data_IF_593284912141
#
_entry.id   IF_593284912141
#
_cell.length_a   1.000
_cell.length_b   1.000
_cell.length_c   1.000
_cell.angle_alpha   90.00
_cell.angle_beta   90.00
_cell.angle_gamma   90.00
#
_symmetry.space_group_name_H-M   'P 1'
#
loop_
_entity.id
_entity.type
_entity.pdbx_description
1 polymer ?
#
# COMPACT_ATOMS: atom_id res chain seq x y z
N UNK A 1 11.48 10.00 -15.04
CA UNK A 1 10.94 11.27 -14.18
C UNK A 1 10.78 10.03 -13.18
N UNK A 2 11.29 10.76 -12.05
CA UNK A 2 10.66 10.27 -10.38
C UNK A 2 9.63 11.65 -10.74
N UNK A 3 8.51 10.47 -9.64
CA UNK A 3 7.28 11.20 -9.72
C UNK A 3 7.52 11.93 -8.15
N UNK A 4 7.04 13.23 -7.30
CA UNK A 4 6.62 13.32 -6.18
C UNK A 4 5.17 12.67 -5.67
N UNK A 5 5.36 12.49 -4.69
CA UNK A 5 3.75 12.11 -4.18
C UNK A 5 2.35 13.34 -4.63
N UNK A 6 2.50 14.17 -5.05
CA UNK A 6 1.79 14.82 -6.04
C UNK A 6 1.26 14.53 -7.32
N UNK A 7 2.65 14.55 -8.13
CA UNK A 7 2.92 13.27 -9.30
C UNK A 7 1.61 12.44 -9.57
N UNK A 8 1.98 11.67 -8.36
CA UNK A 8 1.43 10.12 -8.56
C UNK A 8 -0.03 10.55 -7.98
N UNK A 9 -0.31 10.64 -6.59
CA UNK A 9 -1.91 10.89 -6.79
C UNK A 9 -2.41 11.53 -7.33
N UNK A 10 -2.18 12.71 -8.14
CA UNK A 10 -3.20 13.18 -9.66
C UNK A 10 -2.99 12.10 -10.73
N UNK A 11 -1.92 11.50 -10.81
CA UNK A 11 -2.00 10.33 -11.80
C UNK A 11 -2.83 9.10 -11.61
N UNK A 12 -3.06 8.59 -10.49
CA UNK A 12 -3.59 7.64 -9.83
C UNK A 12 -5.07 8.07 -9.49
N UNK A 13 -5.53 9.18 -9.10
CA UNK A 13 -6.95 9.62 -9.36
C UNK A 13 -7.44 10.18 -10.93
N UNK A 14 -6.39 10.38 -11.89
CA UNK A 14 -7.51 10.92 -13.19
C UNK A 14 -6.64 9.53 -13.89
N UNK A 15 -6.17 8.38 -13.39
CA UNK A 15 -6.59 6.81 -14.12
C UNK A 15 -7.71 6.32 -13.91
N UNK A 16 -8.05 5.68 -15.67
CA UNK A 16 -9.57 4.89 -15.62
C UNK A 16 -9.46 3.74 -16.52
N UNK A 17 -10.33 2.52 -16.01
CA UNK A 17 -9.97 1.44 -16.99
C UNK A 17 -10.96 1.87 -18.58
N UNK A 18 -11.03 1.32 -19.67
CA UNK A 18 -11.82 1.26 -20.26
C UNK A 18 -12.71 0.38 -20.19
N UNK A 19 -14.03 0.42 -19.91
CA UNK A 19 -15.05 -0.70 -19.99
C UNK A 19 -15.91 -1.00 -20.92
N UNK A 20 -16.47 -1.61 -21.32
CA UNK A 20 -17.44 -1.80 -22.70
C UNK A 20 -18.36 -0.60 -22.68
N UNK A 21 -18.99 -0.08 -21.52
CA UNK A 21 -19.88 1.03 -21.79
C UNK A 21 -19.56 2.03 -20.97
N UNK A 22 -18.56 2.31 -19.94
CA UNK A 22 -18.13 3.44 -18.98
C UNK A 22 -16.69 2.96 -19.10
N UNK A 23 -16.12 4.31 -18.67
CA UNK A 23 -14.51 4.16 -17.51
C UNK A 23 -14.96 4.44 -16.68
N UNK A 24 -14.33 3.36 -15.85
CA UNK A 24 -14.46 3.03 -14.29
C UNK A 24 -12.69 3.61 -14.19
N UNK A 25 -12.91 4.56 -12.90
CA UNK A 25 -11.48 5.09 -12.36
C UNK A 25 -11.10 4.04 -11.57
N UNK A 26 -9.59 3.95 -11.59
CA UNK A 26 -8.80 3.72 -11.31
C UNK A 26 -8.79 3.46 -9.77
N UNK A 27 -8.75 4.31 -8.98
CA UNK A 27 -8.88 4.75 -7.49
C UNK A 27 -10.33 4.82 -7.03
N UNK A 28 -10.98 4.08 -6.63
CA UNK A 28 -12.24 4.25 -5.91
C UNK A 28 -12.03 4.67 -4.01
N UNK A 29 -12.17 5.56 -3.53
CA UNK A 29 -12.30 6.44 -2.82
C UNK A 29 -13.22 5.71 -1.62
N UNK A 30 -13.03 5.54 -0.34
CA UNK A 30 -13.97 5.11 0.42
C UNK A 30 -13.91 5.72 1.82
N UNK A 31 -13.21 6.50 2.58
CA UNK A 31 -13.00 7.48 3.49
C UNK A 31 -12.08 8.88 3.39
N UNK A 32 -12.25 9.82 3.66
CA UNK A 32 -11.33 11.18 3.91
C UNK A 32 -10.35 10.23 5.04
N UNK A 33 -9.37 10.92 4.87
CA UNK A 33 -8.52 10.74 6.74
C UNK A 33 -8.19 12.29 6.97
N UNK A 34 -7.43 12.60 8.38
CA UNK A 34 -6.95 13.66 8.49
C UNK A 34 -5.44 13.51 9.36
N UNK A 35 -4.50 14.78 9.16
CA UNK A 35 -3.30 14.81 10.07
C UNK A 35 -3.08 14.23 11.41
N UNK A 36 -4.34 14.66 12.08
CA UNK A 36 -4.49 14.64 13.36
C UNK A 36 -4.70 12.92 13.64
N UNK A 37 -5.98 12.62 12.74
CA UNK A 37 -6.26 10.60 13.02
C UNK A 37 -5.06 9.71 12.09
N UNK A 38 -4.21 10.30 11.18
CA UNK A 38 -2.83 9.65 11.05
C UNK A 38 -1.77 9.86 12.16
N UNK A 39 -1.91 11.00 12.71
CA UNK A 39 -1.08 11.02 14.35
C UNK A 39 -1.41 9.97 14.97
N UNK A 40 -2.47 9.70 15.55
CA UNK A 40 -3.31 8.88 16.76
C UNK A 40 -3.20 7.84 15.82
N UNK A 41 -3.18 7.44 14.68
CA UNK A 41 -2.96 6.21 14.34
C UNK A 41 -1.45 6.03 14.38
N UNK A 42 -0.59 6.48 13.74
CA UNK A 42 1.52 6.05 14.53
C UNK A 42 0.67 5.76 15.99
N UNK A 43 0.22 6.46 16.79
CA UNK A 43 0.81 6.13 18.00
C UNK A 43 0.07 4.93 18.19
N UNK A 44 -1.01 4.83 17.67
CA UNK A 44 -1.78 3.64 18.31
C UNK A 44 -0.93 2.05 17.58
N UNK A 45 -0.25 2.04 16.78
CA UNK A 45 0.61 1.32 16.25
C UNK A 45 1.85 1.28 16.84
N UNK A 46 2.35 2.15 17.09
CA UNK A 46 3.85 2.50 18.06
C UNK A 46 5.03 2.31 16.76
N UNK A 47 4.66 2.63 15.66
CA UNK A 47 5.63 3.15 14.81
C UNK A 47 4.83 4.05 13.72
N UNK A 48 5.89 5.26 13.33
CA UNK A 48 5.54 6.42 12.49
C UNK A 48 5.36 5.41 10.98
N UNK A 49 4.36 6.48 10.77
CA UNK A 49 3.89 6.26 8.92
C UNK A 49 5.17 6.82 8.69
N UNK A 50 5.59 6.28 7.33
CA UNK A 50 6.81 6.43 6.32
C UNK A 50 5.64 7.79 5.62
N UNK A 51 6.86 9.05 5.55
CA UNK A 51 6.21 10.28 5.30
C UNK A 51 5.32 10.30 3.78
N UNK A 52 5.79 9.57 2.93
CA UNK A 52 4.75 9.35 1.40
C UNK A 52 3.84 8.80 2.08
N UNK A 53 4.14 7.87 2.48
CA UNK A 53 2.24 6.81 2.74
C UNK A 53 1.20 7.94 3.26
N UNK A 54 1.78 8.77 4.59
CA UNK A 54 0.93 9.52 5.35
C UNK A 54 0.53 10.46 4.23
N UNK A 55 1.39 11.65 3.32
CA UNK A 55 1.01 12.24 2.42
C UNK A 55 0.42 11.51 1.54
N UNK A 56 0.59 10.43 1.04
CA UNK A 56 -0.39 9.58 -0.22
C UNK A 56 -1.77 9.74 0.61
N UNK A 57 -1.91 9.41 1.79
CA UNK A 57 -3.11 9.07 2.62
C UNK A 57 -4.00 10.69 2.70
N UNK A 58 -3.33 11.56 3.32
CA UNK A 58 -4.09 12.88 3.13
C UNK A 58 -4.65 13.37 2.01
N UNK A 59 -3.51 13.38 0.79
CA UNK A 59 -3.99 13.75 -0.61
C UNK A 59 -5.51 12.55 -1.40
N UNK A 60 -5.44 11.54 -0.98
CA UNK A 60 -6.22 10.29 -1.93
C UNK A 60 -7.17 10.10 -0.69
N UNK A 61 -6.92 10.50 0.42
CA UNK A 61 -7.92 9.37 1.70
C UNK A 61 -7.60 8.07 1.59
N UNK A 62 -8.49 6.83 2.04
CA UNK A 62 -8.25 5.34 2.13
C UNK A 62 -9.29 5.24 1.02
N UNK A 63 -9.11 4.42 0.35
CA UNK A 63 -9.83 3.76 -0.96
C UNK A 63 -9.39 2.57 -1.63
N UNK A 64 -9.76 2.30 -3.05
CA UNK A 64 -9.03 1.09 -3.68
C UNK A 64 -8.31 1.41 -4.87
N UNK A 65 -7.21 0.91 -5.15
CA UNK A 65 -6.27 0.82 -6.06
C UNK A 65 -6.94 -0.46 -6.91
N UNK A 66 -7.60 0.00 -8.39
CA UNK A 66 -7.97 -0.97 -9.11
C UNK A 66 -8.84 -2.30 -8.80
N UNK A 67 -9.34 -2.06 -7.06
CA UNK A 67 -10.69 -2.72 -6.97
C UNK A 67 -9.50 -3.96 -6.10
N UNK A 68 -8.41 -4.03 -6.58
CA UNK A 68 -7.07 -4.85 -5.97
C UNK A 68 -6.82 -4.61 -4.72
N UNK A 69 -6.18 -3.60 -4.38
CA UNK A 69 -5.30 -3.01 -3.47
C UNK A 69 -5.86 -2.10 -2.58
N UNK A 70 -6.73 -2.65 -1.26
CA UNK A 70 -7.38 -1.62 -0.10
C UNK A 70 -6.24 -0.82 1.01
N UNK A 71 -6.62 -0.02 0.61
CA UNK A 71 -6.08 1.05 1.82
C UNK A 71 -7.26 1.23 2.89
N UNK A 72 -7.35 1.06 4.24
CA UNK A 72 -8.49 1.16 5.17
C UNK A 72 -7.14 1.65 6.06
N UNK A 73 -8.00 2.05 7.91
CA UNK A 73 -7.74 2.45 9.03
C UNK A 73 -7.67 0.99 9.53
N UNK A 74 -8.21 0.00 9.50
CA UNK A 74 -8.23 -1.36 9.85
C UNK A 74 -7.05 -1.98 9.27
N UNK A 75 -6.49 -1.63 8.22
CA UNK A 75 -4.95 -2.09 7.89
C UNK A 75 -4.09 -1.83 8.28
N UNK A 76 -3.83 -0.89 8.83
CA UNK A 76 -2.91 -0.04 9.86
C UNK A 76 -2.82 -0.72 11.13
N UNK A 77 -1.57 -1.41 11.43
CA UNK A 77 -1.60 -2.35 12.44
C UNK A 77 -0.17 -2.76 12.54
N UNK A 78 -0.01 -2.56 13.86
CA UNK A 78 1.55 -2.95 14.35
C UNK A 78 1.89 -4.73 14.15
N UNK A 79 3.59 -4.82 13.52
CA UNK A 79 3.83 -6.16 13.57
C UNK A 79 4.83 -6.07 14.81
N UNK A 80 4.38 -7.33 15.33
CA UNK A 80 4.87 -7.38 16.86
C UNK A 80 6.02 -8.29 17.30
N UNK A 81 6.37 -9.29 15.68
CA UNK A 81 6.81 -9.92 16.05
C UNK A 81 7.71 -10.23 14.69
N UNK A 82 8.63 -11.80 14.36
CA UNK A 82 8.95 -11.77 13.52
C UNK A 82 9.92 -10.85 12.83
N UNK A 83 10.57 -10.90 11.46
CA UNK A 83 11.38 -10.66 10.60
C UNK A 83 11.03 -8.77 10.53
N UNK A 84 9.39 -8.73 10.07
CA UNK A 84 9.30 -7.17 10.12
C UNK A 84 8.93 -6.56 11.60
N UNK A 85 9.63 -7.19 12.51
CA UNK A 85 8.45 -6.69 13.70
C UNK A 85 9.60 -5.11 13.91
N UNK A 86 8.48 -4.20 14.11
CA UNK A 86 8.55 -3.16 14.51
C UNK A 86 8.14 -2.02 13.16
N UNK A 87 7.91 -2.54 11.91
CA UNK A 87 6.88 -2.06 11.27
C UNK A 87 5.20 -2.55 11.35
N UNK A 88 5.03 -1.76 10.57
CA UNK A 88 3.08 -1.85 10.65
C UNK A 88 3.02 -2.22 8.78
N UNK A 89 1.50 -3.03 8.88
CA UNK A 89 0.88 -3.61 8.04
C UNK A 89 0.09 -1.71 7.57
N UNK A 90 -0.58 -1.86 6.30
CA UNK A 90 -1.31 -0.96 5.75
C UNK A 90 -2.21 -0.74 4.73
N UNK A 91 -2.18 -1.68 4.25
CA UNK A 91 -2.82 -2.48 2.98
C UNK A 91 -3.60 -3.99 2.81
N UNK A 92 -4.44 -4.54 2.09
CA UNK A 92 -4.76 -5.73 2.20
C UNK A 92 -5.30 -5.75 0.61
N UNK A 93 -5.20 -6.89 0.06
CA UNK A 93 -5.26 -7.48 -1.23
C UNK A 93 -6.80 -8.10 -1.37
N UNK A 94 -7.04 -8.40 -2.69
CA UNK A 94 -8.63 -8.99 -2.92
C UNK A 94 -8.09 -11.00 -2.49
N UNK A 95 -7.12 -11.16 -2.51
CA UNK A 95 -6.92 -12.70 -1.60
C UNK A 95 -6.80 -12.85 -0.01
N UNK A 96 -6.52 -11.37 0.60
CA UNK A 96 -6.17 -10.79 2.05
C UNK A 96 -5.21 -10.94 2.07
N UNK A 97 -3.76 -10.83 1.37
CA UNK A 97 -2.35 -10.75 1.52
C UNK A 97 -2.36 -9.31 2.19
N UNK A 98 -1.63 -9.21 3.10
CA UNK A 98 -1.14 -8.00 3.85
C UNK A 98 0.11 -7.10 2.84
N UNK A 99 0.55 -5.74 2.96
CA UNK A 99 1.13 -4.87 2.38
C UNK A 99 2.01 -4.55 3.93
N UNK A 100 3.41 -4.62 3.91
CA UNK A 100 3.43 -3.49 5.30
C UNK A 100 4.74 -2.56 4.72
N UNK A 101 5.19 -1.69 5.85
CA UNK A 101 6.65 -1.26 5.94
C UNK A 101 6.89 -1.93 7.08
N UNK A 102 8.63 -1.57 7.04
CA UNK A 102 9.25 -1.70 7.94
C UNK A 102 10.04 -0.09 8.60
N UNK A 103 10.90 -0.31 9.52
CA UNK A 103 10.91 1.38 10.41
C UNK A 103 12.06 2.06 8.84
N UNK A 104 12.26 1.47 8.11
CA UNK A 104 13.30 2.17 7.14
C UNK A 104 12.06 2.61 6.09
N UNK A 105 10.57 2.51 6.02
CA UNK A 105 9.78 2.51 5.64
C UNK A 105 10.18 1.63 3.78
N UNK A 106 10.21 0.73 3.82
CA UNK A 106 10.74 -0.25 2.73
C UNK A 106 9.13 -1.23 2.95
N UNK A 107 9.00 -1.47 1.50
CA UNK A 107 7.46 -2.11 1.40
C UNK A 107 7.54 -3.53 0.94
N UNK A 108 6.82 -4.43 1.65
CA UNK A 108 6.79 -5.83 1.57
C UNK A 108 5.06 -6.24 1.26
N UNK A 109 5.36 -7.53 0.89
CA UNK A 109 4.40 -8.21 0.53
C UNK A 109 4.58 -9.63 1.75
N UNK A 110 3.28 -9.53 1.87
CA UNK A 110 2.73 -10.78 3.46
C UNK A 110 1.94 -11.60 2.53
N UNK A 111 2.08 -13.16 2.42
CA UNK A 111 1.19 -14.28 2.08
C UNK A 111 0.55 -14.53 3.29
N UNK A 112 -0.81 -14.63 3.19
CA UNK A 112 -1.40 -15.04 4.24
C UNK A 112 -1.72 -16.35 4.38
N UNK A 113 -1.30 -16.95 2.88
CA UNK A 113 -1.96 -19.31 3.01
C UNK A 113 -0.43 -19.48 3.48
N UNK A 114 1.03 -18.85 3.10
CA UNK A 114 2.24 -19.01 3.52
C UNK A 114 2.76 -18.21 4.08
N UNK A 115 3.55 -19.09 5.20
CA UNK A 115 4.50 -17.47 6.23
C UNK A 115 5.48 -17.39 4.99
N UNK A 116 5.33 -16.40 4.44
CA UNK A 116 6.52 -16.31 3.15
C UNK A 116 6.14 -14.33 3.02
N UNK A 117 6.90 -13.92 2.66
CA UNK A 117 7.55 -12.29 2.17
C UNK A 117 8.29 -11.89 1.15
N UNK A 118 7.93 -10.95 0.64
CA UNK A 118 9.01 -10.52 -0.01
C UNK A 118 8.79 -8.90 -0.36
N UNK A 119 10.45 -8.50 -0.44
CA UNK A 119 10.51 -6.70 -0.69
C UNK A 119 9.88 -6.87 -2.23
N UNK A 120 8.99 -5.32 -1.88
CA UNK A 120 8.46 -4.74 -3.45
C UNK A 120 9.14 -3.86 -3.55
N UNK A 121 9.62 -2.94 -2.61
CA UNK A 121 10.28 -1.21 -2.64
C UNK A 121 11.12 -1.06 -1.99
N UNK A 122 11.64 -0.11 -2.15
CA UNK A 122 12.11 0.59 -1.19
C UNK A 122 11.65 1.98 -0.55
N UNK A 123 10.27 2.03 -0.56
CA UNK A 123 10.01 3.25 -0.03
C UNK A 123 8.07 3.01 -0.66
N UNK A 124 7.28 3.99 -0.15
CA UNK A 124 6.17 4.01 -0.23
C UNK A 124 5.70 4.41 -1.98
N UNK A 125 6.90 5.69 -2.23
CA UNK A 125 6.48 6.17 -3.68
C UNK A 125 6.83 5.55 -4.40
N UNK A 126 7.73 4.79 -4.94
CA UNK A 126 8.68 3.48 -5.35
C UNK A 126 7.32 2.11 -5.98
N UNK A 127 6.71 2.03 -4.59
CA UNK A 127 5.92 1.26 -4.50
C UNK A 127 4.56 1.47 -5.56
N UNK A 128 4.05 3.00 -5.10
CA UNK A 128 3.11 3.21 -6.43
C UNK A 128 3.00 3.62 -8.22
N UNK A 129 4.56 4.18 -8.28
CA UNK A 129 5.40 3.98 -9.31
C UNK A 129 5.26 2.96 -10.43
N UNK A 130 5.77 1.70 -9.37
CA UNK A 130 6.24 0.32 -10.13
C UNK A 130 4.64 0.21 -10.12
N UNK A 131 3.61 0.28 -9.52
CA UNK A 131 2.00 -0.09 -9.51
C UNK A 131 1.68 0.94 -11.18
N UNK A 132 2.06 2.00 -11.00
CA UNK A 132 1.51 2.91 -12.50
C UNK A 132 2.17 1.82 -13.67
N UNK A 133 3.56 1.80 -13.45
CA UNK A 133 4.61 1.48 -14.13
C UNK A 133 3.40 0.18 -15.32
N UNK A 134 3.25 -0.90 -14.23
CA UNK A 134 2.83 -2.16 -14.38
C UNK A 134 1.12 -2.08 -14.70
N UNK A 135 0.59 -0.79 -14.77
CA UNK A 135 -0.84 -0.79 -15.23
C UNK A 135 -1.92 -1.51 -14.09
N UNK A 136 -1.41 -1.46 -13.11
CA UNK A 136 -2.02 -1.72 -11.71
C UNK A 136 -2.28 -2.96 -11.36
N UNK A 137 -1.23 -3.63 -12.36
CA UNK A 137 -1.64 -5.39 -12.55
C UNK A 137 -0.55 -6.04 -11.09
N UNK A 138 -1.27 -6.00 -9.69
CA UNK A 138 -0.84 -6.34 -8.58
C UNK A 138 -0.43 -7.63 -8.47
N UNK A 139 -1.36 -8.27 -9.00
CA UNK A 139 -1.37 -10.08 -8.53
C UNK A 139 -0.15 -10.61 -9.52
N UNK A 140 0.13 -9.86 -11.24
CA UNK A 140 1.00 -10.03 -11.78
C UNK A 140 2.65 -9.37 -10.96
N UNK A 141 2.77 -8.69 -10.67
CA UNK A 141 3.83 -8.22 -9.75
C UNK A 141 4.23 -9.39 -8.66
N UNK A 142 3.11 -9.59 -7.78
CA UNK A 142 3.52 -10.41 -6.82
C UNK A 142 4.09 -11.50 -7.22
N UNK A 143 3.39 -12.18 -8.07
CA UNK A 143 3.73 -13.51 -8.66
C UNK A 143 5.17 -13.63 -9.13
N UNK A 144 5.83 -12.15 -9.37
CA UNK A 144 6.97 -12.22 -10.14
C UNK A 144 8.06 -12.10 -8.79
N UNK A 145 7.87 -12.10 -7.82
CA UNK A 145 8.26 -11.54 -6.47
C UNK A 145 9.39 -13.47 -5.65
N UNK A 146 10.69 -12.66 -5.73
CA UNK A 146 11.44 -13.63 -4.87
C UNK A 146 10.93 -13.70 -3.21
N UNK A 147 10.70 -14.99 -3.27
CA UNK A 147 9.76 -15.14 -1.71
C UNK A 147 10.77 -15.22 -1.37
N UNK A 148 10.96 -14.96 0.67
CA UNK A 148 11.76 -15.43 1.70
C UNK A 148 10.18 -16.29 2.55
N UNK A 149 11.73 -17.21 3.54
CA UNK A 149 10.48 -17.81 4.79
C UNK A 149 10.20 -16.41 5.71
N UNK A 150 9.38 -16.29 5.97
CA UNK A 150 8.70 -15.14 7.30
C UNK A 150 9.02 -16.39 8.67
N UNK A 151 9.60 -16.05 9.53
CA UNK A 151 9.77 -16.70 10.62
C UNK A 151 9.19 -15.54 11.81
N UNK A 152 8.42 -16.33 12.97
CA UNK A 152 8.03 -15.25 13.87
C UNK A 152 8.42 -15.39 14.88
#
# INVERSE_FOLDING_TARGET
>A
MTLDVTGLTKTVLSASRKGLLRRKPIFKPYATTSSDELSKVAEEIGTPLPLDLRNWLLAVGYGDIDEELSFRRDWLVSIESGHLKGGARFAQDILGNFYAFDSSGRIFYLCRSEPVFAVMSKNFLEFIEELVRRDYKLVDWVNSLETQKYEW
#
